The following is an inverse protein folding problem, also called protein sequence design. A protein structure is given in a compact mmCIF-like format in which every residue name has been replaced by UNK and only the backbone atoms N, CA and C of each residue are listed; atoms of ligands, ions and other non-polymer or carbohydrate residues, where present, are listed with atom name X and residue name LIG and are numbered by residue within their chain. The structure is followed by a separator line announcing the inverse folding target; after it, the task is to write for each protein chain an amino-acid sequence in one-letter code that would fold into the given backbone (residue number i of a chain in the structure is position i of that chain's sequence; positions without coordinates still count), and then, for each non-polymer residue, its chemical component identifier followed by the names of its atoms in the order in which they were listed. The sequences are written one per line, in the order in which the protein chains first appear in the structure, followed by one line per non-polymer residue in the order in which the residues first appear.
data_IF_088425856192
#
_entry.id   IF_088425856192
#
_cell.length_a   1.000
_cell.length_b   1.000
_cell.length_c   1.000
_cell.angle_alpha   90.00
_cell.angle_beta   90.00
_cell.angle_gamma   90.00
#
_symmetry.space_group_name_H-M   'P 1'
#
loop_
_entity.id
_entity.type
_entity.pdbx_description
1 polymer ?
#
# COMPACT_ATOMS: atom_id res chain seq x y z
N UNK A 1 -7.98 -43.56 15.14
CA UNK A 1 -9.54 -43.21 14.04
C UNK A 1 -9.19 -43.01 13.27
N UNK A 2 -9.47 -43.46 11.84
CA UNK A 2 -9.02 -43.40 11.02
C UNK A 2 -9.42 -41.76 10.29
N UNK A 3 -8.28 -41.32 9.27
CA UNK A 3 -8.38 -40.14 9.00
C UNK A 3 -9.05 -40.61 7.36
N UNK A 4 -10.60 -40.52 7.56
CA UNK A 4 -11.14 -40.75 6.31
C UNK A 4 -11.81 -39.53 5.66
N UNK A 5 -12.04 -39.26 4.43
CA UNK A 5 -12.67 -38.77 3.83
C UNK A 5 -13.02 -36.97 4.45
N UNK A 6 -12.00 -35.95 4.58
CA UNK A 6 -12.31 -34.60 4.67
C UNK A 6 -12.89 -33.95 3.52
N UNK A 7 -13.75 -34.41 3.00
CA UNK A 7 -15.35 -33.69 1.74
C UNK A 7 -16.65 -34.04 2.72
N UNK A 8 -16.68 -33.37 3.50
CA UNK A 8 -18.08 -33.63 4.11
C UNK A 8 -18.68 -32.30 3.05
N UNK A 9 -20.06 -32.73 2.84
CA UNK A 9 -21.06 -32.05 1.94
C UNK A 9 -21.05 -30.84 2.64
N UNK A 10 -21.61 -30.23 2.40
CA UNK A 10 -21.92 -27.99 2.50
C UNK A 10 -22.66 -28.21 3.47
N UNK A 11 -23.55 -29.53 3.79
CA UNK A 11 -25.22 -29.51 4.38
C UNK A 11 -24.28 -30.27 5.92
N UNK A 12 -23.10 -31.30 5.99
CA UNK A 12 -22.99 -31.59 7.05
C UNK A 12 -21.96 -30.67 7.59
N UNK A 13 -21.06 -30.01 7.14
CA UNK A 13 -20.70 -28.81 7.39
C UNK A 13 -21.31 -28.03 8.02
N UNK A 14 -22.17 -27.70 7.90
CA UNK A 14 -23.82 -26.93 8.24
C UNK A 14 -24.18 -27.22 9.68
N UNK A 15 -23.90 -28.64 9.40
CA UNK A 15 -24.82 -29.27 10.73
C UNK A 15 -23.84 -29.13 12.03
N UNK A 16 -22.58 -29.68 11.62
CA UNK A 16 -21.50 -29.71 12.55
C UNK A 16 -21.37 -28.34 12.95
N UNK A 17 -20.94 -27.44 12.85
CA UNK A 17 -21.48 -25.85 13.21
C UNK A 17 -22.26 -25.10 14.46
N UNK A 18 -23.62 -25.65 13.85
CA UNK A 18 -24.84 -25.42 13.93
C UNK A 18 -24.66 -26.12 15.41
N UNK A 19 -24.68 -27.30 15.44
CA UNK A 19 -24.90 -28.17 17.06
C UNK A 19 -23.75 -28.06 18.12
N UNK A 20 -22.72 -27.49 17.16
CA UNK A 20 -21.56 -26.74 18.23
C UNK A 20 -21.74 -25.37 18.92
N UNK A 21 -22.74 -24.77 18.52
CA UNK A 21 -23.08 -23.48 18.98
C UNK A 21 -21.83 -22.45 17.69
N UNK A 22 -21.32 -22.71 16.57
CA UNK A 22 -20.30 -22.17 15.81
C UNK A 22 -21.09 -21.29 14.71
N UNK A 23 -21.62 -20.47 14.45
CA UNK A 23 -22.29 -19.53 13.71
C UNK A 23 -21.23 -19.22 12.58
N UNK A 24 -21.16 -19.75 11.06
CA UNK A 24 -20.25 -19.58 9.95
C UNK A 24 -20.23 -17.85 9.61
N UNK A 25 -21.15 -17.15 9.74
CA UNK A 25 -21.85 -15.56 9.72
C UNK A 25 -20.91 -15.05 10.65
N UNK A 26 -20.36 -15.96 12.01
CA UNK A 26 -19.61 -14.71 12.84
C UNK A 26 -18.20 -15.12 11.89
N UNK A 27 -17.76 -15.78 11.46
CA UNK A 27 -16.27 -15.90 10.67
C UNK A 27 -16.50 -15.55 9.41
N UNK A 28 -17.36 -15.00 8.93
CA UNK A 28 -17.40 -14.81 7.34
C UNK A 28 -17.46 -12.42 7.39
N UNK A 29 -18.35 -12.67 8.45
CA UNK A 29 -18.67 -11.13 9.78
C UNK A 29 -17.47 -10.66 10.36
N UNK A 30 -16.53 -11.42 10.69
CA UNK A 30 -15.85 -11.14 11.59
C UNK A 30 -15.03 -9.44 11.35
N UNK A 31 -15.63 -8.59 12.20
CA UNK A 31 -15.50 -7.08 12.24
C UNK A 31 -13.80 -6.99 12.28
N UNK A 32 -12.78 -6.04 11.43
CA UNK A 32 -11.18 -6.20 11.36
C UNK A 32 -10.61 -5.94 12.95
N UNK A 33 -9.87 -7.31 13.32
CA UNK A 33 -9.76 -7.28 14.87
C UNK A 33 -8.65 -6.09 15.50
N UNK A 34 -8.21 -5.16 14.04
CA UNK A 34 -6.96 -4.27 14.65
C UNK A 34 -7.49 -3.12 13.39
N UNK A 35 -8.00 -2.13 14.15
CA UNK A 35 -8.51 -0.39 13.82
C UNK A 35 -7.35 0.08 14.26
N UNK A 36 -6.59 0.53 12.89
CA UNK A 36 -4.99 1.44 13.34
C UNK A 36 -5.44 2.35 13.79
N UNK A 37 -4.73 3.48 14.66
CA UNK A 37 -4.76 5.02 15.02
C UNK A 37 -4.62 5.95 14.15
N UNK A 38 -5.43 6.61 14.01
CA UNK A 38 -4.35 7.68 12.69
C UNK A 38 -3.78 8.42 13.28
N UNK A 39 -3.54 8.89 14.52
CA UNK A 39 -1.84 9.65 15.00
C UNK A 39 -0.62 8.65 14.44
N UNK A 40 -0.41 7.19 14.14
CA UNK A 40 0.56 6.42 14.11
C UNK A 40 0.17 6.31 12.52
N UNK A 41 -0.51 6.39 11.56
CA UNK A 41 -0.48 6.99 9.80
C UNK A 41 -0.09 8.18 9.93
N UNK A 42 -0.37 9.53 10.51
CA UNK A 42 0.09 10.57 10.40
C UNK A 42 2.14 10.80 10.52
N UNK A 43 2.62 9.89 12.07
CA UNK A 43 3.85 9.54 12.16
C UNK A 43 4.18 9.02 10.99
N UNK A 44 3.94 7.69 10.05
CA UNK A 44 4.30 7.53 8.88
C UNK A 44 4.57 8.42 7.93
N UNK A 45 3.52 8.80 7.33
CA UNK A 45 3.34 9.96 6.79
C UNK A 45 4.85 10.85 6.75
N UNK A 46 4.72 11.78 7.92
CA UNK A 46 6.19 12.33 8.65
C UNK A 46 7.67 11.79 8.20
N UNK A 47 7.57 10.53 8.77
CA UNK A 47 8.52 9.45 8.41
C UNK A 47 9.21 9.97 6.90
N UNK A 48 8.02 9.53 6.22
CA UNK A 48 8.02 9.29 4.32
C UNK A 48 8.47 10.82 3.81
N UNK A 49 7.91 12.04 4.20
CA UNK A 49 7.81 12.82 4.32
C UNK A 49 9.90 13.75 4.60
N UNK A 50 9.84 13.42 5.76
CA UNK A 50 11.42 13.37 6.31
C UNK A 50 12.52 12.66 5.56
N UNK A 51 12.04 11.43 4.93
CA UNK A 51 13.35 10.88 4.07
C UNK A 51 13.41 10.76 2.74
N UNK A 52 11.98 11.75 2.60
CA UNK A 52 12.29 12.14 0.84
C UNK A 52 13.51 13.42 0.55
N UNK A 53 12.95 14.33 1.56
CA UNK A 53 13.30 15.85 1.57
C UNK A 53 15.00 15.27 1.80
N UNK A 54 15.15 14.35 2.65
CA UNK A 54 16.86 13.90 3.07
C UNK A 54 17.28 13.25 1.96
N UNK A 55 17.01 12.48 1.00
CA UNK A 55 17.53 11.78 -0.31
C UNK A 55 17.67 12.93 -1.68
N UNK A 56 16.63 14.19 -1.38
CA UNK A 56 16.74 15.38 -1.70
C UNK A 56 17.66 16.57 -1.74
N UNK A 57 17.69 16.95 -0.62
CA UNK A 57 18.62 17.76 -0.10
C UNK A 57 20.23 17.48 0.11
N UNK A 58 20.54 16.52 0.56
CA UNK A 58 21.35 15.61 0.87
C UNK A 58 22.27 15.45 -0.15
N UNK A 59 21.89 14.49 -1.07
CA UNK A 59 22.76 14.09 -2.32
C UNK A 59 23.68 12.77 -1.79
N UNK A 60 23.01 11.99 -1.09
CA UNK A 60 23.41 10.89 -0.14
C UNK A 60 24.49 10.23 -0.51
N UNK A 61 25.79 9.26 -0.33
CA UNK A 61 26.62 8.66 -0.75
C UNK A 61 25.86 7.61 -1.72
N UNK A 62 25.82 6.91 -2.35
CA UNK A 62 25.69 6.30 -3.91
C UNK A 62 25.26 4.73 -2.66
N UNK A 63 25.67 4.12 -1.93
CA UNK A 63 25.01 3.21 -0.74
C UNK A 63 24.20 4.09 0.41
N UNK A 64 24.14 4.98 0.60
CA UNK A 64 23.35 5.34 1.68
C UNK A 64 22.08 5.82 1.01
N UNK A 65 22.04 6.08 -0.28
CA UNK A 65 20.83 6.66 -1.55
C UNK A 65 19.84 5.44 -1.38
N UNK A 66 20.98 4.32 -1.74
CA UNK A 66 20.17 3.10 -1.56
C UNK A 66 19.68 2.08 -1.01
N UNK A 67 20.29 2.14 0.31
CA UNK A 67 19.17 1.88 0.95
C UNK A 67 18.33 3.18 1.81
N UNK A 68 18.54 4.19 1.49
CA UNK A 68 17.26 4.77 2.05
C UNK A 68 15.99 4.63 1.17
N UNK A 69 16.38 4.28 -0.29
CA UNK A 69 15.36 4.13 -1.20
C UNK A 69 14.60 2.48 -0.83
N UNK A 70 15.54 1.76 -0.38
CA UNK A 70 14.85 0.57 0.39
C UNK A 70 13.68 0.77 1.33
N UNK A 71 14.35 1.85 2.42
CA UNK A 71 13.39 1.95 3.40
C UNK A 71 12.12 3.15 2.97
N UNK A 72 12.50 3.88 1.95
CA UNK A 72 11.19 4.31 1.45
C UNK A 72 10.21 3.63 0.59
N UNK A 73 10.15 2.89 0.50
CA UNK A 73 9.22 1.17 -0.15
C UNK A 73 8.96 0.62 0.67
N UNK A 74 9.73 0.22 1.70
CA UNK A 74 9.14 -0.59 3.35
C UNK A 74 7.89 0.20 3.52
N UNK A 75 8.12 1.70 3.92
CA UNK A 75 7.79 2.98 4.41
C UNK A 75 6.35 2.95 3.46
N UNK A 76 6.26 3.27 2.19
CA UNK A 76 5.09 3.43 1.76
C UNK A 76 4.04 1.67 1.87
N UNK A 77 4.95 0.79 1.82
CA UNK A 77 4.13 -0.31 2.04
C UNK A 77 3.52 -0.62 3.19
N UNK A 78 4.04 -0.57 4.41
CA UNK A 78 3.55 0.04 5.95
C UNK A 78 2.44 0.99 5.48
N UNK A 79 2.65 2.56 4.77
CA UNK A 79 1.12 3.34 4.68
C UNK A 79 0.10 2.52 4.37
N UNK A 80 0.06 1.92 2.82
CA UNK A 80 -0.52 1.39 2.37
C UNK A 80 -1.52 0.39 3.25
N UNK A 81 -0.97 -0.66 3.71
CA UNK A 81 -1.13 -1.65 4.40
C UNK A 81 -2.28 -0.97 5.67
N UNK A 82 -1.68 0.35 6.49
CA UNK A 82 -2.37 1.19 7.42
C UNK A 82 -3.67 1.48 6.68
N UNK A 83 -3.88 1.98 5.96
CA UNK A 83 -4.88 2.60 5.40
C UNK A 83 -6.19 1.79 4.05
N UNK A 84 -5.21 0.71 3.45
CA UNK A 84 -6.39 -0.45 3.28
C UNK A 84 -7.05 -1.16 4.79
N UNK A 85 -6.36 -1.62 5.67
CA UNK A 85 -7.08 -1.74 7.03
C UNK A 85 -8.16 -0.85 7.89
N UNK A 86 -7.85 0.31 7.39
CA UNK A 86 -8.47 1.46 7.93
C UNK A 86 -10.01 1.68 6.92
N UNK A 87 -9.88 1.94 5.90
CA UNK A 87 -10.53 2.46 5.11
C UNK A 87 -11.29 1.76 4.10
N UNK A 88 -11.57 0.31 4.14
CA UNK A 88 -11.86 -1.00 3.47
C UNK A 88 -12.35 -0.78 1.78
N UNK A 89 -11.83 0.92 1.56
CA UNK A 89 -11.97 1.20 -0.23
C UNK A 89 -10.96 1.04 -0.82
N UNK A 90 -10.66 0.23 -1.93
CA UNK A 90 -9.62 -0.43 -2.75
C UNK A 90 -9.40 0.68 -2.94
N UNK A 91 -10.68 1.73 -3.47
CA UNK A 91 -10.09 2.85 -4.33
C UNK A 91 -8.57 4.23 -3.45
N UNK A 92 -8.94 4.32 -2.59
CA UNK A 92 -7.61 4.95 -1.60
C UNK A 92 -6.59 4.10 -1.12
N UNK A 93 -6.85 3.20 -1.13
CA UNK A 93 -5.47 2.02 -0.95
C UNK A 93 -4.46 2.40 -2.38
N UNK A 94 -5.22 2.42 -3.04
CA UNK A 94 -4.78 2.20 -4.96
C UNK A 94 -4.16 3.60 -5.01
N UNK A 95 -5.01 4.45 -4.46
CA UNK A 95 -4.37 6.65 -4.85
C UNK A 95 -3.30 6.56 -3.87
N UNK A 96 -3.80 6.13 -2.70
CA UNK A 96 -2.27 5.87 -2.16
C UNK A 96 -1.06 5.88 -2.18
N UNK A 97 -0.79 4.28 -2.61
CA UNK A 97 -0.09 3.13 -3.29
C UNK A 97 0.84 4.01 -4.40
N UNK A 98 0.11 4.84 -5.36
CA UNK A 98 0.35 5.17 -6.27
C UNK A 98 0.92 6.82 -6.33
N UNK A 99 0.70 7.50 -5.27
CA UNK A 99 0.84 8.56 -4.88
C UNK A 99 2.34 8.56 -4.08
N UNK A 100 2.24 7.75 -3.40
CA UNK A 100 3.50 7.62 -2.75
C UNK A 100 4.88 6.94 -3.94
N UNK A 101 4.37 6.15 -4.47
CA UNK A 101 5.39 5.71 -5.48
C UNK A 101 5.89 7.58 -6.50
N UNK A 102 4.61 8.33 -7.02
CA UNK A 102 4.79 9.16 -7.50
C UNK A 102 6.07 10.00 -7.43
N UNK A 103 5.84 10.44 -5.90
CA UNK A 103 6.68 10.80 -4.75
C UNK A 103 8.00 10.51 -4.85
N UNK A 104 8.30 9.53 -4.77
CA UNK A 104 9.65 8.27 -4.22
C UNK A 104 10.00 8.65 -6.06
N UNK A 105 9.48 8.38 -7.07
CA UNK A 105 9.92 8.68 -7.98
C UNK A 105 10.85 10.02 -7.96
N UNK A 106 9.90 11.09 -7.83
CA UNK A 106 10.45 12.61 -7.94
C UNK A 106 12.02 13.09 -6.73
N UNK A 107 11.33 12.12 -5.92
CA UNK A 107 12.79 12.59 -4.70
C UNK A 107 13.84 11.37 -5.27
N UNK A 108 14.10 10.31 -6.00
CA UNK A 108 14.94 10.36 -6.40
C UNK A 108 15.39 10.68 -7.73
N UNK A 109 15.07 12.24 -8.37
CA UNK A 109 15.84 12.29 -9.40
C UNK A 109 15.68 12.08 -10.79
N UNK A 110 14.94 10.84 -11.11
CA UNK A 110 14.48 10.07 -12.41
C UNK A 110 13.52 10.81 -13.04
N UNK A 111 12.93 12.15 -12.19
CA UNK A 111 12.06 12.84 -13.37
C UNK A 111 11.35 14.06 -12.53
N UNK A 112 12.35 15.23 -13.31
CA UNK A 112 12.37 16.41 -12.45
C UNK A 112 10.87 17.02 -13.15
N UNK A 113 10.10 17.53 -12.55
CA UNK A 113 8.89 17.88 -13.06
C UNK A 113 8.81 19.05 -14.23
N UNK A 114 10.06 19.76 -14.50
CA UNK A 114 10.64 20.56 -15.64
C UNK A 114 10.93 19.69 -17.13
N UNK A 115 11.65 18.29 -16.25
CA UNK A 115 12.08 17.30 -17.78
C UNK A 115 10.20 16.40 -17.91
N UNK A 116 9.46 16.25 -17.41
CA UNK A 116 8.61 16.09 -17.66
C UNK A 116 7.58 16.55 -18.83
N UNK A 117 7.80 18.04 -18.14
CA UNK A 117 7.34 19.27 -19.12
C UNK A 117 7.85 19.64 -20.26
N UNK A 118 9.14 19.16 -20.29
CA UNK A 118 9.75 19.48 -21.59
C UNK A 118 10.01 18.37 -22.47
N UNK A 119 9.22 16.80 -22.01
CA UNK A 119 9.45 15.71 -22.82
C UNK A 119 7.68 15.87 -23.47
N UNK A 120 6.54 16.54 -22.82
CA UNK A 120 5.42 16.71 -23.12
C UNK A 120 5.38 17.99 -24.39
N UNK A 121 5.82 18.82 -24.12
CA UNK A 121 6.19 20.04 -25.18
C UNK A 121 7.09 19.63 -26.56
N UNK A 122 8.12 18.76 -26.46
CA UNK A 122 8.50 18.51 -27.60
C UNK A 122 8.14 17.19 -28.77
N UNK A 123 6.63 16.33 -27.69
CA UNK A 123 5.88 15.73 -28.56
C UNK A 123 4.55 15.81 -29.20
N UNK A 124 4.32 17.74 -29.11
CA UNK A 124 3.36 18.32 -29.78
C UNK A 124 3.98 18.03 -31.32
N UNK A 125 3.33 17.78 -32.14
CA UNK A 125 3.87 17.68 -33.20
C UNK A 125 3.67 19.06 -34.23
N UNK A 126 3.97 19.69 -34.32
CA UNK A 126 4.56 21.52 -34.98
C UNK A 126 3.28 21.05 -35.98
N UNK A 127 2.02 21.57 -35.89
CA UNK A 127 1.14 21.75 -36.50
C UNK A 127 1.63 23.05 -37.57
N UNK A 128 2.17 22.50 -38.58
CA UNK A 128 2.30 23.51 -39.63
C UNK A 128 1.40 24.23 -40.07
N UNK A 129 0.81 25.67 -40.06
CA UNK A 129 -0.33 26.50 -40.64
C UNK A 129 -0.07 26.39 -42.10
#
# INVERSE_FOLDING_TARGET
MKLGSFEGTPEELKDICTNHGFNPEDFLNTAPRYNPKVWALLLLVILFAIVNIFIMCLDPSKILKNSLIIANFIIIIMITSMVHLKFEKTYVTLLVFFGGLIVCSVSLGYMTPKEALKQMQTKLPEVKE
#
